data_IF_064539458038
#
_entry.id   IF_064539458038
#
_cell.length_a   1.000
_cell.length_b   1.000
_cell.length_c   1.000
_cell.angle_alpha   90.00
_cell.angle_beta   90.00
_cell.angle_gamma   90.00
#
_symmetry.space_group_name_H-M   'P 1'
#
loop_
_entity.id
_entity.type
_entity.pdbx_description
1 polymer ?
#
# COMPACT_ATOMS: atom_id res chain seq x y z
N UNK A 1 -26.20 5.53 -5.08
CA UNK A 1 -26.78 6.32 -3.91
C UNK A 1 -28.32 7.03 -3.66
N UNK A 2 -28.05 6.98 -2.67
CA UNK A 2 -29.43 6.55 -2.08
C UNK A 2 -30.18 8.37 -1.81
N UNK A 3 -31.11 9.17 -2.03
CA UNK A 3 -31.58 10.24 -1.70
C UNK A 3 -30.98 10.35 -0.19
N UNK A 4 -30.03 11.29 0.34
CA UNK A 4 -29.47 11.43 0.94
C UNK A 4 -30.29 12.66 2.30
N UNK A 5 -30.76 13.48 1.48
CA UNK A 5 -31.69 14.76 1.97
C UNK A 5 -32.68 13.94 2.73
N UNK A 6 -33.39 13.08 2.31
CA UNK A 6 -34.75 12.38 2.84
C UNK A 6 -34.28 11.79 4.36
N UNK A 7 -32.84 11.47 4.79
CA UNK A 7 -32.61 11.18 5.89
C UNK A 7 -32.13 11.65 6.76
N UNK A 8 -32.22 12.92 6.06
CA UNK A 8 -31.73 14.35 7.11
C UNK A 8 -29.49 14.19 7.00
N UNK A 9 -29.13 13.45 6.27
CA UNK A 9 -27.87 13.27 5.78
C UNK A 9 -27.17 14.27 4.45
N UNK A 10 -25.86 14.61 4.65
CA UNK A 10 -25.74 15.41 3.40
C UNK A 10 -24.79 14.29 2.47
N UNK A 11 -24.78 12.91 2.77
CA UNK A 11 -24.18 12.05 1.94
C UNK A 11 -25.00 10.51 2.40
N UNK A 12 -25.30 9.70 1.59
CA UNK A 12 -25.42 8.47 1.66
C UNK A 12 -25.14 7.66 0.57
N UNK A 13 -24.47 6.31 0.51
CA UNK A 13 -23.95 5.74 -0.30
C UNK A 13 -23.85 4.43 0.07
N UNK A 14 -24.23 3.56 -0.81
CA UNK A 14 -24.14 1.90 -0.12
C UNK A 14 -23.33 1.37 -1.29
N UNK A 15 -22.24 0.38 -0.89
CA UNK A 15 -21.96 -0.29 -1.90
C UNK A 15 -22.13 -1.94 -1.78
N UNK A 16 -21.94 -2.80 -2.67
CA UNK A 16 -22.27 -4.38 -2.47
C UNK A 16 -21.63 -4.65 -3.48
N UNK A 17 -20.55 -5.95 -2.82
CA UNK A 17 -19.59 -6.64 -4.07
C UNK A 17 -19.56 -7.92 -3.18
N UNK A 18 -20.17 -8.98 -4.09
CA UNK A 18 -20.36 -10.18 -3.89
C UNK A 18 -19.32 -11.01 -5.04
N UNK A 19 -18.47 -11.80 -4.27
CA UNK A 19 -17.31 -12.59 -5.10
C UNK A 19 -17.33 -13.77 -4.50
N UNK A 20 -18.19 -14.97 -5.14
CA UNK A 20 -17.98 -16.39 -5.12
C UNK A 20 -17.88 -17.19 -5.79
N UNK A 21 -16.91 -18.49 -5.67
CA UNK A 21 -16.72 -19.44 -6.61
C UNK A 21 -17.24 -20.45 -5.88
N UNK A 22 -17.39 -21.61 -7.17
CA UNK A 22 -18.33 -22.86 -6.90
C UNK A 22 -16.85 -23.75 -6.03
N UNK A 23 -15.53 -23.39 -6.22
CA UNK A 23 -14.21 -24.60 -5.64
C UNK A 23 -13.04 -23.83 -5.25
N UNK A 24 -12.26 -24.69 -4.78
CA UNK A 24 -10.86 -24.36 -4.26
C UNK A 24 -9.64 -24.28 -5.13
N UNK A 25 -10.10 -24.40 -6.01
CA UNK A 25 -8.75 -24.75 -7.40
C UNK A 25 -8.93 -23.76 -8.46
N UNK A 26 -10.29 -23.04 -8.26
CA UNK A 26 -10.43 -21.81 -9.22
C UNK A 26 -9.45 -20.75 -9.45
N UNK A 27 -8.61 -20.74 -7.94
CA UNK A 27 -7.46 -19.31 -7.72
C UNK A 27 -5.86 -20.26 -8.87
N UNK A 28 -6.07 -21.50 -8.64
CA UNK A 28 -5.07 -21.92 -9.59
C UNK A 28 -5.36 -22.20 -11.20
N UNK A 29 -6.46 -22.86 -11.34
CA UNK A 29 -7.27 -22.65 -12.99
C UNK A 29 -7.11 -21.36 -13.30
N UNK A 30 -8.12 -20.60 -13.00
CA UNK A 30 -8.36 -19.23 -13.77
C UNK A 30 -8.14 -18.40 -13.56
N UNK A 31 -7.43 -17.85 -12.03
CA UNK A 31 -6.43 -16.64 -11.59
C UNK A 31 -5.15 -16.68 -11.87
N UNK A 32 -4.66 -15.52 -12.34
CA UNK A 32 -3.14 -15.17 -12.89
C UNK A 32 -2.50 -14.56 -12.18
N UNK A 33 -2.79 -13.79 -11.01
CA UNK A 33 -1.92 -13.22 -9.87
C UNK A 33 -1.56 -13.79 -8.87
N UNK A 34 -0.76 -14.32 -8.91
CA UNK A 34 -0.19 -15.43 -7.59
C UNK A 34 -0.23 -14.11 -6.65
N UNK A 35 -1.21 -14.03 -5.73
CA UNK A 35 -1.07 -13.14 -4.83
C UNK A 35 -2.42 -13.63 -3.48
N UNK A 36 -2.24 -13.71 -2.44
CA UNK A 36 -3.01 -14.28 -1.22
C UNK A 36 -4.19 -13.30 -1.17
N UNK A 37 -4.73 -12.26 -2.29
CA UNK A 37 -5.46 -11.79 -1.74
C UNK A 37 -6.27 -12.18 -3.21
N UNK A 38 -5.85 -13.33 -4.14
CA UNK A 38 -6.67 -13.92 -4.93
C UNK A 38 -7.40 -15.31 -4.68
N UNK A 39 -7.33 -15.51 -3.52
CA UNK A 39 -7.59 -16.93 -2.24
C UNK A 39 -8.12 -16.28 -1.51
N UNK A 40 -8.81 -15.03 -1.39
CA UNK A 40 -9.45 -14.14 -0.14
C UNK A 40 -10.43 -13.43 -1.00
N UNK A 41 -11.85 -14.44 -0.79
CA UNK A 41 -12.79 -13.57 -1.83
C UNK A 41 -13.71 -12.70 -0.84
N UNK A 42 -13.99 -11.29 -1.07
CA UNK A 42 -13.90 -10.79 -0.08
C UNK A 42 -15.80 -10.23 -0.61
N UNK A 43 -16.97 -11.08 0.52
CA UNK A 43 -18.09 -10.05 0.63
C UNK A 43 -18.39 -8.98 1.16
N UNK A 44 -18.37 -7.96 0.81
CA UNK A 44 -18.82 -6.63 1.27
C UNK A 44 -19.86 -5.98 1.14
N UNK A 45 -20.51 -5.70 1.84
CA UNK A 45 -21.89 -4.52 1.71
C UNK A 45 -21.88 -3.60 2.74
N UNK A 46 -21.75 -2.53 2.28
CA UNK A 46 -21.29 -1.11 3.20
C UNK A 46 -22.59 0.18 2.79
N UNK A 47 -22.65 0.63 4.01
CA UNK A 47 -23.45 1.96 3.84
C UNK A 47 -22.64 2.98 4.50
N UNK A 48 -22.29 4.05 3.91
CA UNK A 48 -21.30 5.28 4.09
C UNK A 48 -22.02 6.23 4.31
N UNK A 49 -21.98 7.13 5.09
CA UNK A 49 -23.26 8.34 5.78
C UNK A 49 -22.16 9.53 6.03
N UNK A 50 -22.86 10.48 5.72
CA UNK A 50 -22.00 12.06 6.10
C UNK A 50 -23.03 13.58 6.21
N UNK A 51 -22.87 13.72 7.64
CA UNK A 51 -23.84 14.65 7.89
C UNK A 51 -22.75 15.99 9.09
N UNK A 52 -22.81 16.65 8.52
CA UNK A 52 -21.64 18.06 9.06
C UNK A 52 -20.57 17.13 9.32
N UNK A 53 -19.72 17.68 10.75
CA UNK A 53 -18.68 17.20 11.01
C UNK A 53 -18.51 15.36 11.42
N UNK A 54 -19.83 14.87 11.18
CA UNK A 54 -19.86 13.42 11.34
C UNK A 54 -19.82 12.78 10.29
N UNK A 55 -18.89 11.44 10.02
CA UNK A 55 -19.09 10.99 9.22
C UNK A 55 -19.24 8.43 9.40
N UNK A 56 -19.83 8.52 9.08
CA UNK A 56 -19.68 6.75 9.70
C UNK A 56 -20.29 5.58 8.33
N UNK A 57 -19.99 4.62 8.72
CA UNK A 57 -20.00 3.70 7.98
C UNK A 57 -20.77 2.21 8.84
N UNK A 58 -21.94 1.45 7.98
CA UNK A 58 -22.14 0.63 8.53
C UNK A 58 -21.83 -0.71 7.56
N UNK A 59 -21.28 -1.43 7.87
CA UNK A 59 -20.65 -2.70 6.82
C UNK A 59 -20.99 -4.46 7.81
N UNK A 60 -21.17 -4.94 6.82
CA UNK A 60 -20.61 -6.63 6.74
C UNK A 60 -20.04 -6.77 5.78
N UNK A 61 -18.89 -7.95 6.48
CA UNK A 61 -17.58 -7.98 5.88
C UNK A 61 -17.60 -9.41 5.81
N UNK A 62 -17.44 -10.64 4.80
CA UNK A 62 -17.05 -11.50 4.69
C UNK A 62 -16.28 -12.36 3.80
N UNK A 63 -15.59 -13.59 3.86
CA UNK A 63 -14.30 -14.12 2.85
C UNK A 63 -14.81 -15.86 2.89
N UNK A 64 -14.67 -16.01 1.51
CA UNK A 64 -14.54 -17.29 1.11
C UNK A 64 -13.34 -17.51 1.21
N UNK A 65 -12.47 -18.36 1.84
CA UNK A 65 -11.68 -19.21 1.74
C UNK A 65 -10.76 -19.87 0.63
N UNK A 66 -10.31 -19.77 -0.26
CA UNK A 66 -9.53 -20.81 -0.97
C UNK A 66 -8.45 -21.11 -0.53
N UNK A 67 -8.67 -22.80 0.09
CA UNK A 67 -7.76 -23.41 0.91
C UNK A 67 -7.28 -24.34 -0.16
N UNK A 68 -6.01 -24.56 -0.35
CA UNK A 68 -5.03 -25.51 -0.54
C UNK A 68 -4.35 -25.80 0.75
N UNK A 69 -4.38 -27.50 -0.02
CA UNK A 69 -3.72 -28.37 1.51
C UNK A 69 -2.40 -28.71 1.53
N UNK A 70 -1.43 -28.10 0.41
CA UNK A 70 0.42 -28.05 0.30
C UNK A 70 0.16 -26.87 1.35
N UNK A 71 -0.24 -25.91 0.74
CA UNK A 71 -0.07 -24.12 1.85
C UNK A 71 -1.24 -23.53 2.28
N UNK A 72 -2.14 -24.01 3.13
CA UNK A 72 -2.93 -23.79 3.93
C UNK A 72 -2.92 -22.05 4.29
N UNK A 73 -3.88 -21.06 4.09
CA UNK A 73 -3.62 -19.74 4.63
C UNK A 73 -4.37 -19.56 5.51
N UNK A 74 -4.65 -18.78 6.85
CA UNK A 74 -5.19 -18.31 7.78
C UNK A 74 -6.38 -17.53 7.24
N UNK A 75 -7.70 -17.10 7.34
CA UNK A 75 -8.15 -16.35 6.51
C UNK A 75 -8.18 -15.22 7.98
N UNK A 76 -8.59 -13.99 7.49
CA UNK A 76 -8.99 -12.73 8.40
C UNK A 76 -10.06 -13.01 8.88
N UNK A 77 -10.46 -12.42 9.76
CA UNK A 77 -11.79 -12.48 10.74
C UNK A 77 -12.99 -12.10 10.12
N UNK A 78 -14.65 -12.63 9.69
CA UNK A 78 -15.31 -11.72 9.19
C UNK A 78 -15.67 -10.93 10.21
N UNK A 79 -16.32 -9.59 9.91
CA UNK A 79 -16.72 -8.45 10.46
C UNK A 79 -18.54 -8.21 10.01
N UNK A 80 -19.09 -9.03 10.92
CA UNK A 80 -20.75 -8.84 10.85
C UNK A 80 -21.41 -8.70 11.94
N UNK A 81 -21.81 -7.23 12.37
CA UNK A 81 -21.54 -6.13 11.88
C UNK A 81 -19.78 -5.23 12.20
N UNK A 82 -19.87 -4.33 11.58
CA UNK A 82 -18.81 -3.38 11.70
C UNK A 82 -19.52 -1.94 11.45
N UNK A 83 -19.52 -1.30 12.57
CA UNK A 83 -19.84 -0.10 12.59
C UNK A 83 -19.09 0.95 13.04
N UNK A 84 -18.62 1.90 12.25
CA UNK A 84 -18.10 3.20 12.72
C UNK A 84 -18.63 4.31 12.92
N UNK A 85 -18.39 5.36 13.54
CA UNK A 85 -18.92 6.50 13.82
C UNK A 85 -17.55 7.84 14.56
N UNK A 86 -17.59 8.66 13.00
CA UNK A 86 -15.87 9.49 13.43
C UNK A 86 -16.80 10.58 13.37
N UNK A 87 -16.14 11.74 14.07
CA UNK A 87 -16.32 12.91 14.48
C UNK A 87 -15.16 14.10 14.06
N UNK A 88 -15.10 14.57 13.33
CA UNK A 88 -14.09 15.33 13.16
C UNK A 88 -14.00 17.19 12.91
N UNK A 89 -13.37 17.67 14.26
CA UNK A 89 -13.70 19.41 14.62
C UNK A 89 -12.54 19.65 14.29
N UNK A 90 -12.06 20.94 13.32
CA UNK A 90 -11.11 21.44 12.96
C UNK A 90 -11.41 22.95 13.02
N UNK A 91 -10.09 23.58 13.62
CA UNK A 91 -9.45 24.84 14.06
C UNK A 91 -10.63 25.33 14.89
N UNK A 92 -11.33 24.62 15.98
CA UNK A 92 -12.11 24.97 17.07
C UNK A 92 -10.98 25.65 17.99
N UNK A 93 -11.94 26.70 18.10
CA UNK A 93 -10.59 27.87 18.74
C UNK A 93 -8.85 27.67 18.80
N UNK A 94 -8.82 27.10 17.73
CA UNK A 94 -6.87 26.51 17.47
C UNK A 94 -6.53 25.20 17.70
N UNK A 95 -7.62 24.30 17.91
CA UNK A 95 -7.69 23.26 18.70
C UNK A 95 -8.16 22.16 17.27
N UNK A 96 -7.72 20.66 16.36
CA UNK A 96 -8.15 20.02 16.41
C UNK A 96 -8.55 18.89 16.98
N UNK A 97 -10.00 18.27 17.12
CA UNK A 97 -10.22 17.48 17.87
C UNK A 97 -11.00 16.27 16.84
N UNK A 98 -10.59 15.04 16.95
CA UNK A 98 -11.28 13.90 16.63
C UNK A 98 -11.82 13.20 17.72
N UNK A 99 -12.89 12.21 16.95
CA UNK A 99 -12.84 11.00 17.58
C UNK A 99 -13.29 10.10 16.88
N UNK A 100 -13.20 8.86 17.03
CA UNK A 100 -13.13 7.90 15.87
C UNK A 100 -13.76 6.28 16.53
N UNK A 101 -14.87 5.90 16.41
CA UNK A 101 -15.83 4.62 17.54
C UNK A 101 -16.08 3.47 16.54
N UNK A 102 -15.67 2.50 16.82
CA UNK A 102 -15.77 1.36 15.65
C UNK A 102 -16.26 0.20 16.90
N UNK A 103 -17.66 -0.46 16.48
CA UNK A 103 -18.26 -1.47 17.42
C UNK A 103 -18.05 -2.80 16.24
N UNK A 104 -16.94 -3.42 16.22
CA UNK A 104 -17.03 -4.75 15.24
C UNK A 104 -17.34 -6.18 16.10
N UNK A 105 -18.52 -6.99 15.14
CA UNK A 105 -18.17 -7.72 15.90
C UNK A 105 -17.07 -9.32 14.78
N UNK A 106 -16.37 -10.31 15.08
CA UNK A 106 -15.16 -10.93 14.64
C UNK A 106 -15.89 -11.96 15.07
N UNK A 107 -16.05 -13.00 13.31
CA UNK A 107 -16.49 -14.71 13.29
C UNK A 107 -15.60 -15.08 12.60
N UNK A 108 -15.00 -16.14 13.51
CA UNK A 108 -14.20 -16.89 12.27
C UNK A 108 -14.51 -18.59 12.75
N UNK A 109 -13.89 -19.65 11.55
CA UNK A 109 -14.31 -20.89 12.19
C UNK A 109 -13.47 -21.28 13.32
N UNK A 110 -13.80 -22.01 14.20
CA UNK A 110 -12.84 -21.96 15.77
C UNK A 110 -11.13 -22.72 15.25
N UNK A 111 -11.22 -23.92 14.43
CA UNK A 111 -10.10 -24.22 13.97
C UNK A 111 -8.82 -23.50 13.03
N UNK A 112 -9.55 -22.33 12.50
CA UNK A 112 -8.81 -21.75 11.38
C UNK A 112 -8.55 -20.68 11.99
N UNK A 113 -8.37 -20.40 13.35
CA UNK A 113 -8.02 -19.04 13.97
C UNK A 113 -6.98 -19.33 15.41
N UNK A 114 -6.59 -20.36 15.60
CA UNK A 114 -5.63 -20.91 16.78
C UNK A 114 -6.65 -20.98 17.98
N UNK A 115 -7.53 -21.68 18.13
CA UNK A 115 -8.71 -21.62 19.05
C UNK A 115 -9.23 -20.13 19.98
N UNK A 116 -8.60 -19.11 18.86
CA UNK A 116 -9.18 -17.84 19.94
C UNK A 116 -10.53 -17.88 19.59
N UNK A 117 -11.34 -17.53 20.48
CA UNK A 117 -12.33 -17.29 20.63
C UNK A 117 -13.15 -16.19 19.73
N UNK A 118 -14.60 -16.32 19.19
CA UNK A 118 -14.78 -15.40 18.51
C UNK A 118 -15.42 -14.02 19.34
N UNK A 119 -15.63 -12.83 19.18
CA UNK A 119 -16.02 -11.81 20.10
C UNK A 119 -16.59 -10.40 19.44
N UNK A 120 -17.00 -9.38 20.35
CA UNK A 120 -17.22 -7.96 19.71
C UNK A 120 -16.29 -7.34 20.51
N UNK A 121 -16.18 -6.43 19.89
CA UNK A 121 -14.88 -5.15 20.45
C UNK A 121 -15.68 -4.03 20.24
N UNK A 122 -15.67 -3.11 20.79
CA UNK A 122 -16.09 -1.71 21.31
C UNK A 122 -14.94 -0.58 20.99
N UNK A 123 -14.20 0.18 19.93
CA UNK A 123 -13.38 0.79 19.90
C UNK A 123 -13.61 2.52 20.30
N UNK A 124 -12.95 3.38 20.93
CA UNK A 124 -12.71 4.54 21.09
C UNK A 124 -11.61 5.30 21.07
N UNK A 125 -10.68 6.24 19.80
CA UNK A 125 -10.20 7.45 19.91
C UNK A 125 -10.87 8.60 19.82
N UNK A 126 -10.21 8.87 20.92
CA UNK A 126 -10.75 10.46 20.82
C UNK A 126 -8.89 11.14 21.09
N UNK A 127 -8.90 12.20 20.18
CA UNK A 127 -7.75 12.87 19.69
C UNK A 127 -7.41 14.28 20.06
N UNK A 128 -6.89 15.17 20.46
CA UNK A 128 -6.63 16.41 20.20
C UNK A 128 -5.59 17.16 20.32
N UNK A 129 -5.49 18.36 18.95
CA UNK A 129 -4.32 18.72 18.99
C UNK A 129 -4.43 20.14 19.21
N UNK A 130 -3.07 20.83 19.14
CA UNK A 130 -2.92 22.42 18.49
C UNK A 130 -1.93 22.75 17.44
N UNK A 131 -2.17 22.69 16.65
CA UNK A 131 -1.27 23.25 15.30
C UNK A 131 -1.12 24.91 15.43
N UNK A 132 0.24 24.84 15.62
CA UNK A 132 1.08 25.86 15.51
C UNK A 132 1.90 25.94 14.39
N UNK A 133 1.78 26.85 13.53
CA UNK A 133 1.77 27.53 12.00
C UNK A 133 2.44 28.63 12.10
N UNK A 134 3.24 28.54 11.25
CA UNK A 134 4.34 29.41 10.28
C UNK A 134 4.66 29.47 9.08
N UNK A 135 4.90 30.12 8.38
CA UNK A 135 5.51 29.62 6.85
C UNK A 135 6.63 28.57 7.08
N UNK A 136 7.60 29.04 8.25
CA UNK A 136 8.92 28.16 8.10
C UNK A 136 9.34 27.36 9.20
N UNK A 137 8.03 27.01 10.02
CA UNK A 137 7.98 26.03 11.30
C UNK A 137 6.17 25.81 12.01
N UNK A 138 6.90 24.32 12.57
CA UNK A 138 5.06 23.94 13.13
C UNK A 138 5.38 23.36 14.32
N UNK A 139 4.55 23.66 14.94
CA UNK A 139 4.73 22.46 16.23
C UNK A 139 3.42 22.35 16.78
N UNK A 140 3.58 20.83 16.46
CA UNK A 140 1.92 20.31 16.61
C UNK A 140 1.87 19.10 18.18
N UNK A 141 1.57 19.62 19.20
CA UNK A 141 1.29 19.24 20.45
C UNK A 141 -0.16 17.80 19.94
N UNK A 142 -0.30 17.13 20.68
CA UNK A 142 -1.03 15.91 20.12
C UNK A 142 -1.68 14.96 21.62
N UNK A 143 -2.41 15.18 22.21
CA UNK A 143 -2.88 14.13 23.32
C UNK A 143 -4.00 12.68 22.59
N UNK A 144 -3.98 11.82 23.15
CA UNK A 144 -5.15 10.73 22.65
C UNK A 144 -5.01 10.16 23.49
N UNK A 145 -6.51 9.21 23.63
CA UNK A 145 -7.09 8.36 24.60
C UNK A 145 -7.34 7.30 23.78
N UNK A 146 -6.94 6.16 23.77
CA UNK A 146 -7.26 5.28 23.14
C UNK A 146 -8.27 3.87 24.31
N UNK A 147 -9.92 3.85 24.20
CA UNK A 147 -10.00 2.73 24.87
C UNK A 147 -11.06 1.72 24.14
N UNK A 148 -10.71 0.79 24.80
CA UNK A 148 -11.15 -0.29 24.13
C UNK A 148 -11.87 -1.63 25.31
N UNK A 149 -12.71 -1.99 24.57
CA UNK A 149 -13.70 -3.32 25.11
C UNK A 149 -13.96 -4.18 24.63
N UNK A 150 -13.91 -5.90 25.20
CA UNK A 150 -14.28 -7.07 24.76
C UNK A 150 -15.07 -7.49 25.26
N UNK A 151 -16.21 -8.39 24.38
CA UNK A 151 -16.85 -9.62 25.27
C UNK A 151 -16.52 -10.86 24.49
N UNK A 152 -16.23 -11.97 24.89
CA UNK A 152 -16.04 -13.21 24.32
C UNK A 152 -17.22 -14.06 24.00
N UNK A 153 -17.22 -14.81 23.19
CA UNK A 153 -17.83 -15.92 23.16
C UNK A 153 -17.52 -16.78 23.98
N UNK A 154 -16.74 -17.18 24.46
CA UNK A 154 -15.76 -18.09 25.28
C UNK A 154 -14.55 -17.94 25.73
N UNK A 155 -14.24 -18.11 26.91
CA UNK A 155 -12.69 -18.15 27.55
C UNK A 155 -11.77 -18.04 26.65
N UNK A 156 -11.25 -16.62 26.79
CA UNK A 156 -9.97 -16.66 26.60
C UNK A 156 -8.75 -17.86 26.68
N UNK A 157 -8.11 -18.43 26.03
CA UNK A 157 -6.56 -19.45 26.06
C UNK A 157 -5.71 -19.07 26.70
N UNK A 158 -5.31 -17.84 27.12
CA UNK A 158 -4.35 -17.44 28.00
C UNK A 158 -5.12 -16.94 29.58
N UNK A 159 -5.99 -16.89 29.75
CA UNK A 159 -6.55 -16.41 31.28
C UNK A 159 -7.67 -16.84 31.72
N UNK A 160 -8.24 -17.46 30.62
CA UNK A 160 -9.95 -17.67 31.26
C UNK A 160 -10.90 -16.78 30.75
N UNK A 161 -10.57 -15.39 30.97
CA UNK A 161 -11.42 -14.33 30.49
C UNK A 161 -12.63 -14.31 29.64
N UNK A 162 -13.72 -13.88 29.86
CA UNK A 162 -15.02 -13.60 28.81
C UNK A 162 -14.51 -11.92 28.55
N UNK A 163 -14.25 -11.16 29.30
CA UNK A 163 -14.44 -9.79 28.77
C UNK A 163 -12.95 -9.20 29.30
N UNK A 164 -12.42 -8.31 28.37
CA UNK A 164 -11.38 -7.23 28.83
C UNK A 164 -11.68 -5.93 28.07
N UNK A 165 -10.84 -5.29 28.93
CA UNK A 165 -10.90 -3.76 28.71
C UNK A 165 -9.51 -3.09 28.46
N UNK A 166 -9.35 -2.17 27.68
CA UNK A 166 -7.84 -1.52 27.79
C UNK A 166 -8.32 -0.18 27.74
N UNK A 167 -7.32 1.01 28.53
CA UNK A 167 -7.30 2.25 28.26
C UNK A 167 -6.03 2.80 28.31
N UNK A 168 -5.75 3.61 27.04
CA UNK A 168 -3.85 3.73 26.47
C UNK A 168 -4.19 5.54 26.37
N UNK A 169 -3.30 5.89 27.60
CA UNK A 169 -3.16 7.44 26.84
C UNK A 169 -2.04 7.20 26.21
N UNK A 170 -2.06 8.52 25.09
CA UNK A 170 -0.94 8.79 24.36
C UNK A 170 -0.51 10.14 23.98
N UNK A 171 0.51 10.85 24.32
CA UNK A 171 1.09 11.96 23.74
C UNK A 171 1.80 12.20 22.90
N UNK A 172 2.01 12.63 21.45
CA UNK A 172 2.72 13.23 20.66
C UNK A 172 3.30 14.55 20.47
N UNK A 173 4.34 14.75 20.28
CA UNK A 173 4.98 16.24 19.72
C UNK A 173 5.59 16.22 18.52
N UNK A 174 5.04 16.62 17.25
CA UNK A 174 5.53 16.97 15.93
C UNK A 174 6.04 18.10 15.63
N UNK A 175 7.31 18.54 15.96
CA UNK A 175 7.61 19.29 15.14
C UNK A 175 8.77 19.34 14.21
N UNK A 176 8.97 20.82 13.30
CA UNK A 176 9.52 20.81 11.97
C UNK A 176 10.09 22.05 11.72
N UNK A 177 11.22 23.00 11.06
CA UNK A 177 11.59 23.87 10.23
C UNK A 177 11.48 23.53 8.87
N UNK A 178 11.67 25.02 8.06
CA UNK A 178 11.57 24.87 6.77
C UNK A 178 12.37 25.69 6.13
N UNK A 179 13.81 25.52 5.62
CA UNK A 179 14.69 26.81 5.25
C UNK A 179 14.46 26.44 3.76
N UNK A 180 14.30 27.24 3.32
CA UNK A 180 14.45 27.96 1.74
C UNK A 180 15.71 28.15 0.79
N UNK A 181 15.94 28.29 0.20
CA UNK A 181 17.44 28.65 -1.07
C UNK A 181 17.13 28.75 -2.41
N UNK A 182 17.40 29.88 -2.98
CA UNK A 182 17.86 29.37 -4.30
C UNK A 182 18.98 28.86 -4.41
N UNK A 183 19.23 27.92 -5.63
CA UNK A 183 20.26 26.94 -6.01
C UNK A 183 20.11 26.63 -7.31
N UNK A 184 21.79 26.83 -7.92
CA UNK A 184 21.85 26.05 -9.21
C UNK A 184 22.82 25.06 -9.24
N UNK A 185 21.91 23.65 -9.75
CA UNK A 185 22.56 22.54 -9.83
C UNK A 185 22.61 22.04 -11.42
N UNK A 186 23.96 21.70 -11.53
CA UNK A 186 24.68 21.25 -13.51
C UNK A 186 23.79 22.31 -14.48
N UNK A 187 23.80 23.95 -14.24
CA UNK A 187 22.98 24.61 -15.19
C UNK A 187 21.63 24.63 -14.94
N UNK A 188 20.92 24.40 -14.48
CA UNK A 188 20.02 24.81 -13.54
C UNK A 188 19.15 25.14 -12.16
N UNK A 189 18.06 26.54 -12.39
CA UNK A 189 17.77 26.41 -11.13
C UNK A 189 16.64 25.71 -10.66
N UNK A 190 17.18 26.02 -9.05
CA UNK A 190 15.63 25.13 -8.08
C UNK A 190 15.72 26.45 -6.87
N UNK A 191 14.38 26.14 -6.37
CA UNK A 191 14.55 26.41 -4.79
C UNK A 191 15.00 25.39 -4.15
N UNK A 192 15.42 24.86 -3.36
CA UNK A 192 16.06 24.16 -2.58
C UNK A 192 15.41 24.03 -1.31
N UNK A 193 14.90 23.39 -0.24
CA UNK A 193 14.18 23.47 1.19
C UNK A 193 15.61 22.44 1.47
N UNK A 194 14.75 22.68 3.03
CA UNK A 194 16.15 22.08 4.05
C UNK A 194 14.72 21.75 4.88
N UNK A 195 14.14 20.34 5.40
CA UNK A 195 13.43 20.38 6.46
C UNK A 195 13.69 19.54 7.13
N UNK A 196 14.27 19.80 8.64
CA UNK A 196 14.37 19.14 9.34
C UNK A 196 13.16 18.68 10.42
N UNK A 197 12.95 17.58 10.98
CA UNK A 197 11.74 17.36 11.77
C UNK A 197 11.73 16.57 12.90
N UNK A 198 11.08 16.57 13.82
CA UNK A 198 11.48 16.08 15.35
C UNK A 198 10.04 15.66 15.60
N UNK A 199 9.81 13.98 15.98
CA UNK A 199 8.76 13.65 16.49
C UNK A 199 8.98 12.89 17.48
N UNK A 200 8.21 13.36 18.99
CA UNK A 200 8.44 12.87 19.93
C UNK A 200 6.98 12.02 20.15
N UNK A 201 6.98 10.75 20.69
CA UNK A 201 5.80 9.89 21.50
C UNK A 201 6.20 9.40 22.85
N UNK A 202 5.06 9.59 23.25
CA UNK A 202 5.08 8.87 25.00
C UNK A 202 3.25 8.40 25.00
N UNK A 203 4.09 6.70 25.40
CA UNK A 203 2.74 5.62 25.50
C UNK A 203 3.13 5.22 26.57
N UNK A 204 2.73 4.88 28.01
CA UNK A 204 2.75 3.87 28.68
C UNK A 204 2.29 2.92 28.41
N UNK A 205 3.58 1.65 28.93
CA UNK A 205 2.94 0.23 28.85
C UNK A 205 1.69 -0.10 29.36
N UNK A 206 0.97 -0.81 28.73
CA UNK A 206 0.32 -1.67 29.32
C UNK A 206 -0.06 -3.01 28.64
N UNK A 207 -0.21 -3.56 29.70
CA UNK A 207 0.11 -5.61 29.55
C UNK A 207 -1.39 -6.12 28.20
N UNK A 208 -0.99 -6.09 27.11
CA UNK A 208 -1.91 -6.68 25.86
C UNK A 208 -1.48 -8.14 25.80
N UNK A 209 -0.74 -8.71 26.28
CA UNK A 209 -0.22 -10.39 25.75
C UNK A 209 -1.68 -11.24 25.44
N UNK A 210 -2.37 -11.37 26.63
CA UNK A 210 -3.69 -11.91 27.14
C UNK A 210 -5.16 -11.45 25.71
N UNK A 211 -4.69 -10.47 24.95
CA UNK A 211 -6.15 -9.87 24.18
C UNK A 211 -5.84 -10.75 23.27
N UNK A 212 -6.68 -11.59 22.36
CA UNK A 212 -6.72 -11.50 20.85
C UNK A 212 -6.15 -10.65 19.87
N UNK A 213 -6.01 -11.19 18.79
CA UNK A 213 -5.65 -10.35 17.81
C UNK A 213 -6.73 -10.54 16.43
N UNK A 214 -7.77 -9.88 16.21
CA UNK A 214 -8.58 -10.22 15.22
C UNK A 214 -8.46 -9.38 13.99
N UNK A 215 -8.07 -7.96 13.76
CA UNK A 215 -7.77 -7.23 12.44
C UNK A 215 -6.11 -6.55 12.82
N UNK A 216 -5.29 -6.62 13.95
CA UNK A 216 -4.20 -5.97 14.26
C UNK A 216 -2.89 -6.38 13.29
N UNK A 217 -1.96 -5.70 12.71
CA UNK A 217 -0.47 -6.06 12.23
C UNK A 217 0.68 -5.44 12.82
N UNK A 218 1.29 -5.53 12.33
CA UNK A 218 2.63 -4.68 12.60
C UNK A 218 3.24 -3.82 11.27
N UNK A 219 3.32 -3.00 11.92
CA UNK A 219 3.24 -1.41 10.54
C UNK A 219 5.13 -2.03 10.03
N UNK A 220 5.19 -1.90 8.64
CA UNK A 220 6.38 -1.88 8.57
C UNK A 220 7.35 -0.63 8.55
N UNK A 221 8.39 -0.73 9.01
CA UNK A 221 9.14 0.34 9.18
C UNK A 221 9.78 1.31 8.07
N UNK A 222 9.24 2.57 7.88
CA UNK A 222 9.53 2.78 6.18
C UNK A 222 9.20 4.39 6.44
N UNK A 223 9.51 5.36 5.64
CA UNK A 223 8.94 6.80 5.38
C UNK A 223 7.86 7.51 6.01
N UNK A 224 6.95 6.39 5.56
CA UNK A 224 5.03 6.71 5.80
C UNK A 224 4.94 6.09 6.97
N UNK A 225 5.71 5.27 7.93
CA UNK A 225 5.24 5.07 8.72
C UNK A 225 6.39 5.48 10.19
N UNK A 226 7.26 6.10 9.75
CA UNK A 226 8.46 6.67 11.35
C UNK A 226 8.17 7.39 11.69
N UNK A 227 7.11 8.36 11.49
CA UNK A 227 6.18 9.81 12.34
C UNK A 227 5.07 9.38 12.56
N UNK A 228 4.52 8.18 12.89
CA UNK A 228 3.32 7.39 13.69
C UNK A 228 2.97 7.31 15.30
N UNK A 229 2.51 7.41 15.77
CA UNK A 229 1.98 7.06 17.43
C UNK A 229 2.26 5.81 17.39
N UNK A 230 1.38 4.84 16.61
CA UNK A 230 1.38 3.43 16.96
C UNK A 230 1.90 2.47 15.88
N UNK A 231 2.83 1.47 16.38
CA UNK A 231 4.12 1.07 15.45
C UNK A 231 2.54 -0.35 14.86
N UNK A 232 1.30 -0.66 15.60
CA UNK A 232 0.30 -1.34 14.85
C UNK A 232 -0.91 -0.90 14.01
N UNK A 233 -1.10 -1.23 12.98
CA UNK A 233 -2.39 -0.90 12.30
C UNK A 233 -3.69 -2.00 12.99
N UNK A 234 -4.62 -1.43 12.64
CA UNK A 234 -5.79 -1.85 13.51
C UNK A 234 -6.09 -1.61 14.94
N UNK A 235 -6.53 -2.18 15.74
CA UNK A 235 -7.55 -1.36 16.93
C UNK A 235 -7.23 -2.60 18.44
N UNK A 236 -6.52 -3.66 18.23
CA UNK A 236 -5.74 -4.83 19.20
C UNK A 236 -4.66 -4.48 19.91
N UNK A 237 -3.99 -4.16 19.32
CA UNK A 237 -2.27 -3.50 20.04
C UNK A 237 -2.14 -2.22 19.66
N UNK A 238 -1.71 -1.48 20.88
CA UNK A 238 -1.13 -0.12 20.88
C UNK A 238 0.00 -0.25 21.78
N UNK A 239 1.11 0.04 20.42
CA UNK A 239 2.27 0.51 21.02
C UNK A 239 2.92 1.35 22.38
N UNK A 240 3.53 0.71 23.57
CA UNK A 240 4.37 1.51 23.94
C UNK A 240 5.33 2.24 23.65
N UNK A 241 5.53 3.27 24.32
CA UNK A 241 6.46 4.19 23.42
C UNK A 241 7.15 5.30 23.88
N UNK A 242 8.28 5.53 23.97
CA UNK A 242 8.65 6.80 24.55
C UNK A 242 9.89 6.77 24.02
N UNK A 243 10.00 7.50 22.69
CA UNK A 243 11.02 7.78 21.72
C UNK A 243 10.94 8.79 21.10
N UNK A 244 12.19 9.42 20.09
CA UNK A 244 12.06 10.47 19.31
C UNK A 244 12.55 9.83 18.09
N UNK A 245 11.77 10.28 16.90
CA UNK A 245 12.27 9.98 15.90
C UNK A 245 12.07 11.39 15.10
N UNK A 246 13.82 11.75 14.56
CA UNK A 246 14.63 12.71 14.07
C UNK A 246 14.73 12.19 12.54
N UNK A 247 14.44 13.37 11.84
CA UNK A 247 14.61 13.15 10.10
C UNK A 247 14.87 14.68 9.88
N UNK A 248 15.34 14.50 8.47
CA UNK A 248 16.02 15.59 7.76
C UNK A 248 15.29 15.35 5.82
N UNK A 249 14.47 15.96 5.12
CA UNK A 249 14.25 16.36 4.12
C UNK A 249 14.84 17.24 3.04
N UNK A 250 15.60 17.02 2.17
CA UNK A 250 16.08 18.06 1.33
C UNK A 250 15.10 17.82 -0.17
N UNK A 251 14.40 19.21 -0.72
CA UNK A 251 13.74 18.73 -1.87
C UNK A 251 14.14 19.87 -3.05
N UNK A 252 14.40 19.86 -4.27
CA UNK A 252 14.57 20.68 -4.87
C UNK A 252 13.45 20.69 -6.47
N UNK A 253 12.98 21.93 -5.86
CA UNK A 253 11.67 22.25 -6.78
C UNK A 253 12.10 23.56 -7.57
N UNK A 254 11.37 23.05 -9.11
CA UNK A 254 11.51 23.74 -10.27
C UNK A 254 10.64 24.65 -10.05
N UNK A 255 11.49 26.34 -10.17
CA UNK A 255 11.02 27.72 -9.47
C UNK A 255 9.51 28.10 -10.58
N UNK A 256 9.82 28.01 -12.15
CA UNK A 256 8.73 27.74 -13.07
C UNK A 256 7.54 27.30 -13.02
N UNK A 257 7.33 25.65 -12.24
CA UNK A 257 6.42 24.86 -12.82
C UNK A 257 6.17 24.24 -11.57
N UNK A 258 6.79 24.65 -10.38
CA UNK A 258 6.40 24.23 -9.19
C UNK A 258 6.95 22.48 -8.49
N UNK A 259 7.43 22.05 -9.91
CA UNK A 259 7.43 20.31 -9.80
C UNK A 259 8.55 20.06 -9.34
N UNK A 260 8.21 19.00 -8.38
CA UNK A 260 9.41 18.06 -7.23
C UNK A 260 10.71 17.62 -9.28
N UNK A 261 11.87 18.33 -8.67
CA UNK A 261 13.09 17.70 -9.62
C UNK A 261 13.51 16.28 -8.90
N UNK A 262 13.73 16.74 -7.58
CA UNK A 262 14.15 15.49 -6.50
C UNK A 262 14.41 15.90 -5.17
N UNK A 263 13.84 14.60 -4.13
CA UNK A 263 13.82 14.55 -3.11
C UNK A 263 15.30 14.18 -2.40
N UNK A 264 15.26 13.87 -1.12
CA UNK A 264 16.12 13.22 -0.54
C UNK A 264 15.95 13.21 0.77
N UNK A 265 16.05 11.75 1.86
CA UNK A 265 15.18 12.09 2.83
C UNK A 265 16.24 10.80 4.14
N UNK A 266 16.66 11.28 5.37
CA UNK A 266 16.79 10.51 6.17
C UNK A 266 16.02 10.78 7.45
N UNK A 267 16.26 9.41 8.09
CA UNK A 267 15.27 9.54 9.42
C UNK A 267 15.82 8.21 10.30
N UNK A 268 15.78 8.40 11.67
CA UNK A 268 16.12 7.59 12.77
C UNK A 268 15.69 7.75 13.90
N UNK A 269 14.96 6.25 14.72
CA UNK A 269 14.34 7.03 16.08
C UNK A 269 15.36 6.19 16.93
N UNK A 270 14.97 7.02 18.09
CA UNK A 270 16.18 6.91 19.68
C UNK A 270 14.86 6.40 20.37
N UNK A 271 15.28 5.54 21.01
CA UNK A 271 13.89 4.97 21.94
C UNK A 271 14.60 5.30 23.06
N UNK A 272 14.02 5.62 24.04
CA UNK A 272 14.44 6.22 25.62
C UNK A 272 14.04 4.70 26.31
N UNK A 273 13.01 3.49 26.14
CA UNK A 273 12.35 3.02 26.81
C UNK A 273 12.53 1.53 25.63
N UNK A 274 12.52 0.38 26.37
CA UNK A 274 11.90 -0.78 25.96
C UNK A 274 10.34 -0.46 25.34
N UNK A 275 10.10 -0.84 23.66
CA UNK A 275 8.89 -1.32 23.55
C UNK A 275 8.62 -2.72 24.18
N UNK A 276 7.77 -2.69 25.16
CA UNK A 276 7.34 -4.47 25.39
C UNK A 276 6.17 -5.22 24.88
N UNK A 277 5.04 -4.06 24.01
CA UNK A 277 3.81 -4.94 23.74
C UNK A 277 4.54 -5.15 22.20
N UNK A 278 4.31 -6.38 22.12
CA UNK A 278 4.03 -6.97 20.60
C UNK A 278 3.10 -8.06 19.84
N UNK A 279 3.36 -8.57 18.38
CA UNK A 279 2.42 -9.38 18.65
C UNK A 279 2.54 -10.65 19.04
N UNK A 280 1.51 -11.88 18.78
CA UNK A 280 1.98 -12.96 19.79
C UNK A 280 2.53 -13.49 19.08
N UNK A 281 3.76 -14.08 19.76
CA UNK A 281 5.31 -14.56 19.70
C UNK A 281 6.45 -13.59 18.90
N UNK A 282 5.96 -12.18 19.06
CA UNK A 282 7.00 -11.58 18.95
C UNK A 282 7.96 -10.88 20.03
N UNK A 283 9.21 -10.64 19.84
CA UNK A 283 9.82 -10.09 20.80
C UNK A 283 9.89 -8.51 21.07
N UNK A 284 9.78 -8.43 21.94
CA UNK A 284 10.23 -6.72 22.71
C UNK A 284 11.60 -6.03 22.14
N UNK A 285 11.08 -5.14 21.53
CA UNK A 285 12.04 -3.85 20.98
C UNK A 285 13.01 -3.18 21.85
N UNK A 286 14.37 -4.25 22.32
CA UNK A 286 15.48 -3.19 23.02
C UNK A 286 16.24 -2.42 22.46
N UNK A 287 16.47 -2.83 21.40
CA UNK A 287 17.39 -1.56 20.62
C UNK A 287 17.27 -0.17 20.19
N UNK A 288 18.09 0.49 21.15
CA UNK A 288 18.46 2.13 21.61
C UNK A 288 18.04 2.77 20.02
N UNK A 289 18.57 2.65 18.86
CA UNK A 289 18.40 3.01 17.67
C UNK A 289 17.09 2.11 16.78
N UNK A 290 16.55 2.68 15.85
CA UNK A 290 16.12 2.09 15.12
C UNK A 290 17.41 1.98 13.70
N UNK A 291 16.86 1.14 12.82
CA UNK A 291 17.35 1.11 11.36
C UNK A 291 17.66 2.29 10.92
N UNK A 292 19.15 2.87 10.24
CA UNK A 292 18.67 4.41 9.23
C UNK A 292 17.30 4.23 8.08
N UNK A 293 16.80 5.07 8.14
CA UNK A 293 15.95 5.44 7.04
C UNK A 293 16.40 5.99 5.99
N UNK A 294 17.01 5.34 4.64
CA UNK A 294 17.33 6.34 3.69
C UNK A 294 16.72 6.49 2.42
N UNK A 295 15.91 7.77 1.91
CA UNK A 295 14.93 7.82 0.90
C UNK A 295 15.59 8.97 -0.06
N UNK A 296 15.76 8.60 -1.65
CA UNK A 296 15.79 9.14 -2.44
C UNK A 296 14.78 9.32 -3.70
N UNK A 297 14.53 10.07 -4.08
CA UNK A 297 13.37 9.94 -5.40
C UNK A 297 13.76 11.72 -6.51
N UNK A 298 14.42 11.05 -7.49
CA UNK A 298 14.88 11.79 -8.62
C UNK A 298 14.04 12.07 -9.99
N UNK A 299 13.09 13.06 -10.01
CA UNK A 299 12.57 12.99 -11.44
C UNK A 299 13.01 14.58 -12.12
N UNK A 300 14.37 14.34 -12.57
CA UNK A 300 15.40 15.18 -12.97
C UNK A 300 14.63 15.72 -14.57
N UNK A 301 13.88 15.07 -15.01
CA UNK A 301 13.64 15.87 -16.30
C UNK A 301 12.33 14.65 -16.00
N UNK A 302 10.84 15.25 -17.06
CA UNK A 302 9.76 14.36 -17.16
C UNK A 302 10.01 12.66 -17.68
N UNK A 303 11.10 12.84 -18.38
CA UNK A 303 11.20 11.41 -19.12
C UNK A 303 11.50 10.38 -17.76
N UNK A 304 12.48 10.51 -16.78
CA UNK A 304 13.38 9.77 -15.98
C UNK A 304 12.43 10.30 -14.73
N UNK A 305 12.61 8.89 -14.18
CA UNK A 305 12.26 8.38 -12.47
C UNK A 305 13.07 7.85 -12.01
N UNK A 306 13.84 8.08 -11.24
CA UNK A 306 14.55 7.14 -10.05
C UNK A 306 14.43 7.36 -8.80
N UNK A 307 13.81 5.93 -8.11
CA UNK A 307 13.44 6.16 -6.39
C UNK A 307 13.78 4.74 -6.26
N UNK A 308 14.73 5.50 -4.69
CA UNK A 308 15.25 4.57 -3.73
C UNK A 308 15.17 4.77 -2.64
N UNK A 309 15.41 3.57 -1.82
CA UNK A 309 15.19 3.35 -0.07
C UNK A 309 15.90 2.24 0.55
N UNK A 310 16.55 2.74 1.44
CA UNK A 310 17.27 2.00 2.35
C UNK A 310 17.09 1.63 3.61
N UNK A 311 16.92 0.99 4.28
CA UNK A 311 16.48 0.58 5.44
C UNK A 311 17.94 -0.27 5.93
N UNK A 312 18.71 0.59 6.92
CA UNK A 312 20.14 0.42 7.31
C UNK A 312 20.11 -0.16 8.48
N UNK A 313 20.79 -1.16 8.75
CA UNK A 313 20.78 -1.64 10.48
C UNK A 313 22.27 -1.12 11.21
N UNK A 314 22.84 0.03 11.61
CA UNK A 314 23.81 0.73 12.44
C UNK A 314 24.60 -0.80 12.87
N UNK A 315 23.49 -1.43 13.44
CA UNK A 315 24.65 -2.53 14.87
C UNK A 315 24.93 -3.68 14.37
N UNK A 316 24.25 -4.26 12.94
CA UNK A 316 24.15 -5.46 12.12
C UNK A 316 25.37 -4.97 11.09
N UNK A 317 25.50 -3.89 10.45
CA UNK A 317 25.86 -3.01 9.30
C UNK A 317 25.44 -3.35 8.15
N UNK A 318 24.33 -4.06 8.09
CA UNK A 318 23.79 -4.86 7.07
C UNK A 318 22.13 -3.99 6.55
N UNK A 319 21.77 -4.18 5.59
CA UNK A 319 20.85 -3.47 4.50
C UNK A 319 19.68 -4.56 5.27
N UNK A 320 18.45 -4.24 5.88
CA UNK A 320 17.38 -4.79 6.08
C UNK A 320 16.45 -4.97 4.96
N UNK A 321 16.39 -3.70 3.92
CA UNK A 321 15.72 -3.67 3.41
C UNK A 321 16.08 -2.63 2.13
N UNK A 322 16.30 -2.99 0.69
CA UNK A 322 16.73 -1.93 -0.11
C UNK A 322 15.80 -1.99 -1.07
N UNK A 323 15.32 -1.03 -1.61
CA UNK A 323 14.18 -0.68 -3.18
C UNK A 323 14.67 0.22 -3.85
N UNK A 324 15.39 -0.04 -4.99
CA UNK A 324 15.74 0.62 -6.34
C UNK A 324 14.78 0.99 -7.17
N UNK A 325 14.41 1.80 -7.57
CA UNK A 325 13.99 1.35 -9.21
C UNK A 325 14.08 2.72 -10.32
N UNK A 326 14.44 2.59 -11.60
CA UNK A 326 14.52 3.03 -12.16
C UNK A 326 13.67 3.44 -13.62
N UNK A 327 12.97 4.19 -13.86
CA UNK A 327 11.92 4.49 -15.02
C UNK A 327 12.41 5.12 -16.27
N UNK A 328 12.42 5.03 -17.10
CA UNK A 328 12.75 5.90 -18.60
C UNK A 328 11.71 5.99 -19.51
N UNK A 329 11.02 6.93 -19.34
CA UNK A 329 9.52 7.25 -20.32
C UNK A 329 9.58 8.55 -21.73
N UNK A 330 9.96 8.32 -22.56
CA UNK A 330 10.27 9.37 -23.12
C UNK A 330 9.16 10.05 -24.03
N UNK A 331 8.69 9.06 -23.85
CA UNK A 331 6.87 9.87 -24.92
C UNK A 331 5.79 8.42 -24.53
N UNK A 332 4.50 8.81 -24.90
CA UNK A 332 3.81 7.83 -25.30
C UNK A 332 4.17 6.13 -25.90
N UNK A 333 4.02 5.38 -25.06
CA UNK A 333 4.31 3.75 -25.68
C UNK A 333 5.93 3.60 -25.82
N UNK A 334 6.29 4.51 -24.87
CA UNK A 334 7.47 4.15 -25.24
C UNK A 334 8.17 4.21 -22.70
N UNK A 335 8.58 2.91 -22.58
CA UNK A 335 8.76 3.20 -21.42
C UNK A 335 9.36 2.10 -21.13
N UNK A 336 10.54 2.10 -20.26
CA UNK A 336 11.36 0.88 -19.64
C UNK A 336 11.26 1.13 -18.22
N UNK A 337 11.52 -0.22 -17.58
CA UNK A 337 11.95 0.44 -16.45
C UNK A 337 12.35 -0.99 -15.54
N UNK A 338 13.35 -0.48 -14.70
CA UNK A 338 14.02 -1.71 -13.82
C UNK A 338 14.11 -1.39 -12.29
N UNK A 339 13.70 -2.37 -11.99
CA UNK A 339 13.62 -2.52 -10.13
C UNK A 339 14.51 -3.34 -9.68
N UNK A 340 14.97 -3.11 -8.55
CA UNK A 340 15.55 -4.00 -7.18
C UNK A 340 15.20 -4.49 -6.68
N UNK A 341 14.61 -5.47 -5.47
CA UNK A 341 14.26 -5.73 -4.27
C UNK A 341 15.08 -6.07 -3.35
N UNK A 342 15.71 -6.16 -2.26
CA UNK A 342 16.20 -6.69 -0.99
C UNK A 342 15.23 -6.84 0.23
N UNK A 343 15.11 -7.84 -0.04
CA UNK A 343 14.56 -8.06 2.34
C UNK A 343 15.17 -9.14 2.68
N UNK A 344 15.70 -8.28 4.06
CA UNK A 344 16.95 -9.39 4.70
C UNK A 344 15.52 -10.85 5.35
N UNK A 345 16.22 -11.90 5.80
CA UNK A 345 15.58 -12.90 6.01
C UNK A 345 15.50 -12.76 7.57
N UNK A 346 14.12 -12.69 8.37
CA UNK A 346 13.90 -12.53 9.53
C UNK A 346 14.15 -14.15 10.31
N UNK A 347 14.71 -14.50 9.75
CA UNK A 347 14.57 -16.20 10.77
C UNK A 347 15.93 -16.47 10.87
N UNK A 348 16.61 -16.89 11.93
CA UNK A 348 17.94 -17.35 12.50
C UNK A 348 18.70 -18.24 11.47
N UNK A 349 17.87 -18.78 10.90
CA UNK A 349 18.68 -20.04 9.93
C UNK A 349 18.80 -19.87 8.68
N UNK A 350 18.80 -18.83 8.10
CA UNK A 350 19.00 -18.06 6.79
C UNK A 350 19.83 -16.92 6.58
N UNK A 351 20.85 -17.09 6.14
CA UNK A 351 21.64 -15.18 5.85
C UNK A 351 21.19 -14.55 4.49
N UNK A 352 20.41 -15.32 4.03
CA UNK A 352 19.92 -15.03 2.20
C UNK A 352 18.39 -14.47 2.24
N UNK A 353 18.70 -12.80 2.25
CA UNK A 353 17.51 -12.22 2.45
C UNK A 353 16.76 -12.35 0.65
N UNK A 354 15.54 -12.18 0.36
CA UNK A 354 14.66 -12.33 -0.43
C UNK A 354 15.24 -11.19 -1.84
N UNK A 355 15.69 -11.70 -2.33
CA UNK A 355 16.14 -10.74 -3.66
C UNK A 355 15.71 -10.94 -5.04
N UNK A 356 14.99 -10.06 -5.92
CA UNK A 356 14.49 -9.89 -6.99
C UNK A 356 15.12 -8.52 -7.82
N UNK A 357 14.82 -9.21 -9.03
CA UNK A 357 15.25 -8.25 -10.09
C UNK A 357 13.81 -8.09 -10.87
N UNK A 358 13.10 -7.07 -11.21
CA UNK A 358 11.69 -6.76 -11.91
C UNK A 358 12.25 -5.43 -13.05
N UNK A 359 12.14 -6.26 -14.61
CA UNK A 359 12.60 -5.51 -15.58
C UNK A 359 10.95 -5.17 -16.33
N UNK A 360 10.25 -4.15 -17.24
CA UNK A 360 9.48 -4.24 -17.67
C UNK A 360 9.55 -3.31 -18.89
N UNK A 361 8.87 -3.26 -19.76
CA UNK A 361 8.95 -2.04 -21.03
C UNK A 361 7.63 -2.24 -21.85
N UNK A 362 7.80 -1.72 -22.41
CA UNK A 362 6.74 -1.43 -23.99
C UNK A 362 7.42 -0.49 -25.22
N UNK A 363 7.58 -0.66 -26.20
CA UNK A 363 8.51 0.02 -26.91
C UNK A 363 8.00 -0.35 -28.46
N UNK A 364 8.44 0.53 -28.97
CA UNK A 364 7.63 0.48 -31.21
C UNK A 364 8.85 -0.15 -31.39
N UNK A 365 9.14 -1.33 -32.19
CA UNK A 365 10.12 -1.91 -32.95
C UNK A 365 10.47 -1.27 -34.14
N UNK A 366 9.50 -0.60 -34.40
CA UNK A 366 9.76 0.49 -35.72
C UNK A 366 10.81 1.29 -35.55
N UNK A 367 11.09 1.60 -34.11
CA UNK A 367 11.81 3.09 -33.92
C UNK A 367 13.51 2.22 -34.25
N UNK A 368 14.02 1.06 -34.12
CA UNK A 368 15.13 0.13 -34.56
C UNK A 368 15.53 0.74 -36.08
N UNK A 369 14.32 0.69 -37.03
CA UNK A 369 14.71 1.56 -38.40
C UNK A 369 14.37 2.59 -38.69
N UNK A 370 14.32 3.59 -37.62
CA UNK A 370 14.52 4.62 -37.66
C UNK A 370 12.97 5.26 -38.29
N UNK A 371 11.79 4.69 -37.97
CA UNK A 371 10.53 4.97 -38.38
C UNK A 371 9.70 5.42 -36.84
N UNK A 372 9.87 6.38 -36.43
CA UNK A 372 9.49 6.84 -34.71
C UNK A 372 7.63 7.23 -35.13
N UNK A 373 7.43 7.23 -36.05
CA UNK A 373 6.21 7.29 -35.68
C UNK A 373 5.58 8.72 -35.40
N UNK A 374 4.23 8.99 -35.90
CA UNK A 374 3.41 10.01 -35.57
C UNK A 374 2.78 10.16 -34.21
N UNK A 375 2.88 10.90 -33.02
CA UNK A 375 2.24 10.82 -32.03
C UNK A 375 0.62 11.67 -32.58
N UNK A 376 -0.44 11.20 -32.74
CA UNK A 376 -1.59 11.27 -33.19
C UNK A 376 -2.73 11.87 -31.85
N UNK A 377 -2.43 11.28 -30.53
CA UNK A 377 -2.70 12.68 -29.51
C UNK A 377 -3.02 11.16 -28.96
N UNK A 378 -3.97 11.39 -27.70
CA UNK A 378 -4.24 10.68 -26.49
C UNK A 378 -4.88 9.02 -27.08
N UNK A 379 -4.41 8.32 -27.16
CA UNK A 379 -5.42 6.91 -27.36
C UNK A 379 -5.93 6.65 -28.74
N UNK A 380 -4.94 7.12 -29.89
CA UNK A 380 -4.99 7.19 -30.99
C UNK A 380 -3.89 6.34 -31.90
N UNK A 381 -2.44 6.32 -30.55
CA UNK A 381 -1.77 5.35 -31.48
C UNK A 381 -0.25 6.28 -32.19
N UNK A 382 0.18 5.89 -32.76
CA UNK A 382 1.48 6.16 -33.87
C UNK A 382 1.53 6.33 -35.24
N UNK A 383 0.11 5.80 -35.87
CA UNK A 383 -0.42 5.44 -37.23
C UNK A 383 0.00 4.05 -37.10
N UNK A 384 -0.28 3.51 -38.16
CA UNK A 384 -0.70 2.03 -38.56
C UNK A 384 0.42 1.56 -39.12
N UNK A 385 0.33 0.41 -39.38
CA UNK A 385 1.67 -0.80 -39.14
C UNK A 385 2.79 -0.81 -38.36
N UNK A 386 2.48 -0.54 -37.60
CA UNK A 386 3.45 -0.39 -35.59
C UNK A 386 3.33 -1.86 -35.33
N UNK A 387 4.44 -2.63 -34.75
CA UNK A 387 5.12 -3.53 -33.77
C UNK A 387 5.61 -2.80 -32.61
N UNK A 388 4.94 -3.43 -31.39
CA UNK A 388 5.15 -2.44 -30.31
C UNK A 388 5.61 -4.02 -29.68
N UNK A 389 6.53 -4.63 -29.06
CA UNK A 389 7.51 -5.20 -27.69
C UNK A 389 6.88 -5.01 -26.57
N UNK A 390 6.39 -5.34 -26.14
CA UNK A 390 5.58 -5.12 -24.43
C UNK A 390 6.00 -6.38 -23.68
N UNK A 391 6.55 -6.03 -22.17
CA UNK A 391 7.23 -7.23 -21.42
C UNK A 391 6.81 -6.79 -20.18
N UNK A 392 6.97 -7.96 -19.19
CA UNK A 392 8.16 -7.76 -17.53
C UNK A 392 8.86 -8.90 -17.06
N UNK A 393 9.78 -8.81 -16.55
CA UNK A 393 10.45 -10.37 -16.62
C UNK A 393 10.56 -9.82 -14.67
N UNK A 394 10.47 -10.79 -13.97
CA UNK A 394 10.85 -10.72 -12.39
C UNK A 394 11.16 -11.99 -12.38
N UNK A 395 12.66 -12.06 -11.60
CA UNK A 395 13.69 -12.56 -11.37
C UNK A 395 13.99 -12.94 -10.13
N UNK A 396 14.29 -13.99 -9.84
CA UNK A 396 14.51 -14.10 -7.90
C UNK A 396 16.05 -14.69 -8.09
N UNK A 397 16.73 -13.81 -7.49
CA UNK A 397 18.28 -13.91 -7.18
C UNK A 397 18.74 -15.23 -6.71
N UNK A 398 17.72 -15.31 -5.51
CA UNK A 398 18.02 -16.54 -4.44
C UNK A 398 17.43 -17.60 -5.03
N UNK A 399 16.94 -17.63 -5.42
CA UNK A 399 16.37 -19.29 -6.19
C UNK A 399 17.15 -19.25 -8.34
N UNK A 400 17.65 -18.40 -7.94
CA UNK A 400 18.42 -18.09 -9.61
C UNK A 400 17.14 -18.64 -10.79
N UNK A 401 15.96 -18.19 -10.64
CA UNK A 401 14.21 -18.39 -11.59
C UNK A 401 13.92 -17.77 -11.87
N UNK A 402 12.94 -17.68 -13.08
CA UNK A 402 11.83 -16.50 -13.30
C UNK A 402 10.68 -17.22 -12.46
N UNK A 403 10.49 -15.84 -11.58
CA UNK A 403 9.15 -15.89 -10.73
C UNK A 403 7.87 -15.31 -11.42
N UNK A 404 7.69 -14.98 -12.48
CA UNK A 404 6.60 -14.44 -13.34
C UNK A 404 7.45 -13.73 -14.50
N UNK A 405 6.39 -13.57 -15.52
CA UNK A 405 6.98 -12.74 -16.52
C UNK A 405 5.96 -12.61 -18.04
N UNK A 406 5.82 -11.72 -18.27
CA UNK A 406 4.81 -11.56 -19.34
C UNK A 406 5.51 -11.14 -20.60
N UNK A 407 5.25 -12.17 -21.75
CA UNK A 407 6.36 -11.50 -23.14
C UNK A 407 5.78 -11.53 -24.34
N UNK A 408 5.37 -9.99 -25.37
CA UNK A 408 4.19 -10.04 -26.19
C UNK A 408 4.66 -8.93 -27.24
N UNK A 409 3.92 -9.33 -28.14
CA UNK A 409 4.20 -8.28 -29.31
C UNK A 409 2.07 -8.10 -29.73
N UNK A 410 2.48 -6.30 -29.95
CA UNK A 410 1.16 -6.10 -30.11
C UNK A 410 1.33 -4.97 -31.70
N UNK A 411 0.40 -5.31 -32.22
CA UNK A 411 0.22 -4.56 -33.96
C UNK A 411 -0.61 -3.83 -33.94
N UNK A 412 -0.49 -2.38 -34.85
CA UNK A 412 -1.58 -1.40 -34.62
C UNK A 412 -1.54 -1.68 -36.04
N UNK A 413 -2.45 -2.15 -36.71
CA UNK A 413 -2.93 -2.07 -38.04
C UNK A 413 -3.78 -0.57 -38.23
N UNK A 414 -3.73 0.28 -37.83
CA UNK A 414 -4.86 1.36 -37.44
C UNK A 414 -5.99 1.17 -37.50
N UNK A 415 -7.23 0.68 -37.91
CA UNK A 415 -7.97 0.18 -37.67
C UNK A 415 -8.73 -1.18 -36.84
N UNK A 416 -7.52 -1.87 -36.48
CA UNK A 416 -7.51 -3.10 -35.94
C UNK A 416 -6.01 -3.21 -35.15
N UNK A 417 -6.36 -3.89 -34.04
CA UNK A 417 -5.13 -4.39 -32.81
C UNK A 417 -5.08 -5.70 -32.99
N UNK A 418 -3.66 -6.26 -33.40
CA UNK A 418 -3.23 -7.43 -33.11
C UNK A 418 -2.36 -7.51 -31.66
N UNK A 419 -3.03 -8.42 -30.57
CA UNK A 419 -2.03 -8.75 -29.42
C UNK A 419 -1.51 -10.78 -29.16
N UNK A 420 -0.49 -10.62 -29.15
CA UNK A 420 0.12 -12.11 -28.79
C UNK A 420 0.38 -11.65 -27.35
N UNK A 421 0.88 -12.43 -26.95
CA UNK A 421 1.32 -12.12 -24.97
C UNK A 421 0.91 -13.85 -24.75
N UNK A 422 2.65 -14.26 -24.24
CA UNK A 422 2.69 -15.07 -23.22
C UNK A 422 2.79 -15.23 -21.54
N UNK A 423 2.11 -15.71 -20.54
CA UNK A 423 2.49 -15.33 -19.57
C UNK A 423 2.60 -16.60 -18.52
N UNK A 424 3.67 -16.13 -18.27
CA UNK A 424 4.44 -17.18 -16.98
C UNK A 424 3.89 -17.00 -15.84
N UNK A 425 3.35 -17.55 -14.99
CA UNK A 425 2.91 -17.28 -13.20
C UNK A 425 3.77 -18.47 -12.09
N UNK A 426 4.18 -18.46 -11.28
CA UNK A 426 4.28 -19.44 -10.63
C UNK A 426 3.08 -19.39 -9.52
N UNK A 427 2.75 -20.60 -9.51
CA UNK A 427 1.36 -20.91 -8.97
C UNK A 427 1.45 -21.90 -7.53
N UNK A 428 2.44 -21.94 -7.20
CA UNK A 428 3.25 -22.58 -5.81
C UNK A 428 5.15 -22.40 -5.85
N UNK A 429 5.48 -23.45 -4.88
CA UNK A 429 6.99 -23.40 -4.78
C UNK A 429 7.83 -23.80 -6.15
N UNK A 430 6.78 -25.28 -6.50
CA UNK A 430 7.56 -25.46 -7.60
C UNK A 430 6.65 -25.60 -9.10
N UNK A 431 5.75 -25.33 -8.75
CA UNK A 431 4.83 -25.40 -10.07
C UNK A 431 4.51 -23.79 -10.69
N UNK A 432 4.69 -23.96 -11.70
CA UNK A 432 4.66 -22.68 -12.55
C UNK A 432 3.32 -23.18 -13.89
N UNK A 433 2.77 -22.02 -14.65
CA UNK A 433 1.46 -22.01 -14.91
C UNK A 433 2.08 -21.06 -16.33
N UNK A 434 2.01 -21.88 -17.48
CA UNK A 434 2.23 -20.99 -18.43
C UNK A 434 1.47 -20.83 -19.37
N UNK A 435 0.41 -19.66 -20.25
CA UNK A 435 -0.35 -19.54 -21.08
C UNK A 435 -0.16 -18.40 -22.40
N UNK A 436 -0.89 -18.96 -23.60
CA UNK A 436 -0.65 -17.81 -24.13
C UNK A 436 -1.87 -17.30 -24.63
N UNK A 437 -2.21 -16.01 -24.90
CA UNK A 437 -3.34 -15.03 -25.03
C UNK A 437 -2.93 -13.93 -26.26
N UNK A 438 -4.12 -14.54 -27.24
CA UNK A 438 -4.25 -14.06 -28.12
C UNK A 438 -5.42 -12.88 -27.77
N UNK A 439 -5.62 -11.72 -28.79
CA UNK A 439 -6.38 -10.98 -28.92
C UNK A 439 -6.44 -9.91 -30.56
N UNK A 440 -7.60 -10.00 -30.76
CA UNK A 440 -7.95 -9.11 -32.33
C UNK A 440 -8.65 -8.39 -31.97
N UNK A 441 -8.55 -6.95 -32.03
CA UNK A 441 -9.38 -5.81 -31.02
C UNK A 441 -9.73 -4.91 -32.85
N UNK A 442 -10.81 -5.02 -33.35
CA UNK A 442 -11.30 -3.63 -34.22
C UNK A 442 -11.80 -2.65 -33.55
N UNK A 443 -11.05 -0.95 -33.58
CA UNK A 443 -11.10 -0.08 -33.08
C UNK A 443 -12.69 0.06 -33.12
N UNK A 444 -12.64 0.64 -32.09
CA UNK A 444 -14.27 1.34 -31.75
C UNK A 444 -15.53 0.07 -31.81
N UNK A 445 -15.29 -1.20 -32.20
CA UNK A 445 -16.42 -1.83 -32.54
C UNK A 445 -16.24 -3.19 -31.70
N UNK A 446 -15.76 -3.91 -32.01
CA UNK A 446 -15.48 -5.56 -30.96
C UNK A 446 -14.36 -5.86 -30.42
N UNK A 447 -14.16 -6.68 -29.45
CA UNK A 447 -12.55 -7.38 -29.19
C UNK A 447 -13.00 -9.24 -29.08
N UNK A 448 -12.12 -9.77 -29.93
CA UNK A 448 -12.13 -11.36 -30.14
C UNK A 448 -11.10 -11.82 -29.31
N UNK A 449 -11.10 -12.66 -28.56
CA UNK A 449 -10.14 -13.60 -27.84
C UNK A 449 -10.26 -13.46 -26.56
N UNK A 450 -8.95 -13.94 -26.10
CA UNK A 450 -8.91 -13.54 -24.30
C UNK A 450 -8.69 -11.91 -24.62
N UNK A 451 -8.14 -11.63 -23.03
CA UNK A 451 -7.89 -9.74 -22.93
C UNK A 451 -6.39 -9.34 -22.32
N UNK A 452 -5.40 -9.88 -23.22
CA UNK A 452 -3.99 -9.77 -23.02
C UNK A 452 -3.51 -8.11 -22.66
N UNK A 453 -4.79 -7.17 -23.04
CA UNK A 453 -4.60 -5.84 -22.75
C UNK A 453 -4.62 -5.35 -21.38
N UNK A 454 -5.93 -6.39 -20.26
CA UNK A 454 -5.76 -5.82 -19.09
C UNK A 454 -4.53 -6.72 -18.48
N UNK A 455 -4.14 -7.94 -18.47
CA UNK A 455 -2.64 -8.54 -18.06
C UNK A 455 -1.60 -7.34 -18.60
N UNK A 456 -1.21 -6.60 -19.66
CA UNK A 456 -0.26 -5.62 -19.87
C UNK A 456 -0.33 -4.37 -19.02
N UNK A 457 -1.69 -3.83 -19.16
CA UNK A 457 -1.72 -2.91 -17.96
C UNK A 457 -1.39 -2.78 -16.41
N UNK A 458 -1.94 -3.56 -16.20
CA UNK A 458 -1.35 -4.67 -14.48
C UNK A 458 -0.27 -4.57 -14.33
N UNK A 459 0.89 -5.07 -15.65
CA UNK A 459 1.85 -5.42 -15.18
C UNK A 459 3.50 -4.88 -16.00
N UNK A 460 2.85 -3.66 -16.82
CA UNK A 460 3.66 -2.74 -17.68
C UNK A 460 3.63 -1.49 -16.66
N UNK A 461 4.56 -1.13 -15.99
CA UNK A 461 4.40 0.39 -15.18
C UNK A 461 4.31 1.15 -16.45
N UNK A 462 3.26 2.94 -16.30
CA UNK A 462 3.15 3.53 -17.29
C UNK A 462 3.11 2.80 -18.98
N UNK A 463 2.11 1.41 -18.75
CA UNK A 463 1.86 0.71 -20.36
C UNK A 463 0.51 2.17 -20.71
N UNK A 464 0.74 2.33 -22.04
CA UNK A 464 -0.17 3.53 -22.58
C UNK A 464 -0.79 1.99 -23.88
N UNK A 465 -1.98 2.18 -23.84
CA UNK A 465 -2.86 1.32 -24.87
C UNK A 465 -2.88 1.98 -25.77
N UNK A 466 -2.64 1.15 -27.23
CA UNK A 466 -2.47 1.59 -28.00
C UNK A 466 -3.55 2.86 -29.14
N UNK A 467 -4.84 2.50 -29.02
CA UNK A 467 -6.10 3.15 -29.01
C UNK A 467 -7.19 2.18 -27.80
N UNK A 468 -7.30 3.91 -27.15
CA UNK A 468 -8.82 3.56 -26.83
C UNK A 468 -10.29 3.84 -27.02
N UNK A 469 -11.08 2.70 -27.01
CA UNK A 469 -12.01 2.88 -27.70
C UNK A 469 -12.78 4.41 -26.89
N UNK A 470 -13.06 5.45 -28.19
CA UNK A 470 -13.94 6.64 -27.51
C UNK A 470 -15.32 6.30 -27.43
N UNK A 471 -15.18 6.39 -25.51
CA UNK A 471 -16.41 6.28 -25.09
C UNK A 471 -17.25 7.97 -25.55
N UNK A 472 -18.19 7.33 -26.20
CA UNK A 472 -19.22 8.40 -26.11
C UNK A 472 -19.85 9.09 -25.46
N UNK A 473 -20.34 10.26 -25.26
CA UNK A 473 -20.44 10.28 -24.19
C UNK A 473 -22.39 9.69 -23.54
N UNK A 474 -22.01 9.12 -22.42
CA UNK A 474 -23.30 8.47 -22.22
C UNK A 474 -24.33 9.18 -21.75
N UNK A 475 -25.50 9.01 -23.03
CA UNK A 475 -26.66 9.91 -23.03
C UNK A 475 -27.30 9.04 -21.93
#
# INVERSE_FOLDING_TARGET
TFDAPYFGLDSLVGTLGINRVSDNDYWRDFTRTPSLTTRLLANDGSLNWIKGDWSGTARALSYQTLQYAPAPIVPPYDRMPQITANYNKYDWNGFDFSLNNDYTRFEAKPLEQGGQPNGERVFSLASLSRPFLTPGTFVVPKVMLNATAYQFDGPLTTNGATYANRVVPTFSLDSGLIFERDANYFGRAFRQTLEPRAFYVYTPYRNQNYLPVYDTAQNDFNFATVYTENAFSGDDRISDSNLLTLGVTTRLIDPDTGAEAARFGIAQRLRFADQLVTMPGGVPVTDRFSDLLLGAQINWTPKWSVDGTVQYNPDTQTSARTALSARYNPSPYRTISAAYRYQADTTPTSNDGNRAVDVSWQWPLNDLWGDKGQDLGPGRGQGGGRWYAVGRLNYSLESSKLTDGVLGFEYDGCCWIGRVVLERVTTGQVTASTRIMFQLELVGFAALGSSPRRTLTQNIQRYTPLRTPSIGPSR
#
